data_IF_163469654790
#
_entry.id   IF_163469654790
#
_cell.length_a   1.000
_cell.length_b   1.000
_cell.length_c   1.000
_cell.angle_alpha   90.00
_cell.angle_beta   90.00
_cell.angle_gamma   90.00
#
_symmetry.space_group_name_H-M   'P 1'
#
loop_
_entity.id
_entity.type
_entity.pdbx_description
1 polymer ?
#
# COMPACT_ATOMS: atom_id res chain seq x y z
N UNK A 1 12.99 -7.39 -40.74
CA UNK A 1 12.36 -7.18 -39.52
C UNK A 1 12.94 -7.04 -38.42
N UNK A 2 13.64 -6.20 -38.44
CA UNK A 2 15.15 -6.28 -37.26
C UNK A 2 16.09 -5.08 -37.05
N UNK A 3 15.21 -3.82 -37.41
CA UNK A 3 15.87 -2.65 -36.61
C UNK A 3 14.99 -1.68 -35.47
N UNK A 4 13.73 -2.13 -35.72
CA UNK A 4 12.86 -1.13 -35.30
C UNK A 4 12.73 -1.66 -33.36
N UNK A 5 13.15 -3.48 -33.32
CA UNK A 5 13.01 -3.55 -32.01
C UNK A 5 14.03 -3.24 -31.02
N UNK A 6 15.22 -3.26 -31.44
CA UNK A 6 16.40 -2.48 -30.78
C UNK A 6 16.49 -0.76 -30.49
N UNK A 7 15.51 -0.47 -30.94
CA UNK A 7 15.38 1.02 -30.73
C UNK A 7 14.34 1.47 -29.79
N UNK A 8 13.72 0.38 -29.28
CA UNK A 8 12.83 0.62 -28.00
C UNK A 8 13.17 0.06 -27.04
N UNK A 9 14.60 -0.91 -26.92
CA UNK A 9 15.85 -1.33 -25.65
C UNK A 9 17.13 -0.78 -25.79
N UNK A 10 17.11 0.46 -26.53
CA UNK A 10 17.92 1.55 -25.82
C UNK A 10 17.57 2.59 -25.44
N UNK A 11 16.48 2.68 -24.14
CA UNK A 11 16.66 3.17 -22.75
C UNK A 11 17.63 4.05 -23.16
N UNK A 12 17.24 5.47 -23.41
CA UNK A 12 17.96 6.63 -24.01
C UNK A 12 18.96 6.70 -22.91
N UNK A 13 20.44 6.34 -22.96
CA UNK A 13 21.14 7.13 -22.38
C UNK A 13 21.55 8.71 -22.74
N UNK A 14 20.48 9.03 -22.30
CA UNK A 14 20.51 10.81 -22.24
C UNK A 14 21.48 11.06 -21.29
N UNK A 15 22.44 11.88 -21.67
CA UNK A 15 23.36 12.51 -20.30
C UNK A 15 22.17 13.04 -19.34
N UNK A 16 22.39 13.03 -17.97
CA UNK A 16 21.29 12.69 -17.14
C UNK A 16 21.32 14.80 -16.99
N UNK A 17 20.17 15.75 -17.51
CA UNK A 17 20.24 16.69 -17.51
C UNK A 17 20.35 17.58 -16.17
N UNK A 18 21.07 18.91 -16.36
CA UNK A 18 21.52 19.09 -14.98
C UNK A 18 20.52 19.49 -13.85
N UNK A 19 19.25 19.09 -14.36
CA UNK A 19 18.30 19.27 -13.05
C UNK A 19 17.97 17.48 -12.46
N UNK A 20 17.60 16.68 -13.48
CA UNK A 20 17.73 14.78 -12.97
C UNK A 20 19.18 14.75 -12.12
N UNK A 21 20.22 15.27 -12.17
CA UNK A 21 21.51 15.52 -11.55
C UNK A 21 21.36 16.18 -10.21
N UNK A 22 21.25 17.24 -10.54
CA UNK A 22 20.96 17.91 -9.15
C UNK A 22 19.37 17.11 -8.14
N UNK A 23 18.92 16.83 -8.94
CA UNK A 23 17.87 15.38 -8.47
C UNK A 23 18.55 15.05 -7.49
N UNK A 24 19.16 13.71 -8.12
CA UNK A 24 19.86 13.01 -7.91
C UNK A 24 20.79 13.21 -6.55
N UNK A 25 21.04 13.76 -6.25
CA UNK A 25 22.22 14.48 -5.34
C UNK A 25 21.10 15.04 -4.12
N UNK A 26 20.42 16.01 -4.23
CA UNK A 26 19.72 16.69 -3.10
C UNK A 26 18.29 15.77 -2.59
N UNK A 27 17.55 14.78 -3.41
CA UNK A 27 16.55 14.15 -3.33
C UNK A 27 16.51 12.87 -1.77
N UNK A 28 17.74 12.67 -1.61
CA UNK A 28 17.64 11.65 -0.63
C UNK A 28 17.07 12.50 0.99
N UNK A 29 17.63 13.67 1.06
CA UNK A 29 17.89 14.71 1.57
C UNK A 29 16.41 14.91 2.05
N UNK A 30 15.97 15.37 0.95
CA UNK A 30 14.35 16.17 0.77
C UNK A 30 13.48 15.23 1.08
N UNK A 31 13.87 13.53 1.07
CA UNK A 31 12.53 12.75 1.04
C UNK A 31 12.89 12.38 3.02
N UNK A 32 13.98 12.07 3.01
CA UNK A 32 14.59 12.03 4.83
C UNK A 32 13.49 13.27 5.49
N UNK A 33 13.96 14.58 5.55
CA UNK A 33 12.86 15.41 5.87
C UNK A 33 11.04 14.95 5.95
N UNK A 34 10.56 14.52 4.60
CA UNK A 34 9.20 14.40 4.80
C UNK A 34 8.66 13.15 6.40
N UNK A 35 9.66 12.28 6.53
CA UNK A 35 9.25 11.46 7.76
C UNK A 35 9.06 11.87 9.27
N UNK A 36 10.05 13.24 9.30
CA UNK A 36 10.42 13.78 10.84
C UNK A 36 8.78 13.62 10.93
N UNK A 37 8.08 13.28 12.17
CA UNK A 37 6.54 13.97 12.49
C UNK A 37 6.69 15.20 12.91
N UNK A 38 5.74 15.82 12.41
CA UNK A 38 5.48 17.64 12.55
C UNK A 38 4.58 17.25 13.94
N UNK A 39 5.19 16.83 15.46
CA UNK A 39 4.75 16.06 16.34
C UNK A 39 5.16 17.77 17.37
N UNK A 40 4.93 19.28 16.97
CA UNK A 40 5.09 20.15 17.86
C UNK A 40 3.61 20.51 17.61
N UNK A 41 2.99 20.02 19.03
CA UNK A 41 1.84 20.78 19.65
C UNK A 41 1.43 21.91 19.46
N UNK A 42 1.12 22.58 17.63
CA UNK A 42 0.78 23.37 17.69
C UNK A 42 -0.06 24.12 18.54
N UNK A 43 0.00 24.82 19.90
CA UNK A 43 -0.78 25.97 20.29
C UNK A 43 -2.09 25.63 19.94
N UNK A 44 -3.60 25.33 20.15
CA UNK A 44 -4.73 25.78 19.78
C UNK A 44 -4.83 27.09 20.04
N UNK A 45 -4.78 28.33 18.58
CA UNK A 45 -4.46 29.60 18.37
C UNK A 45 -5.26 30.34 19.56
N UNK A 46 -4.44 30.53 20.79
CA UNK A 46 -5.30 31.74 21.57
C UNK A 46 -6.04 32.52 20.76
N UNK A 47 -7.12 33.14 20.74
CA UNK A 47 -7.65 34.49 19.63
C UNK A 47 -6.97 35.82 19.98
N UNK A 48 -5.93 35.85 19.05
CA UNK A 48 -4.80 37.11 19.27
C UNK A 48 -3.67 36.69 18.78
N UNK A 49 -3.25 36.48 17.38
CA UNK A 49 -1.82 36.59 16.99
C UNK A 49 -0.63 35.90 17.82
N UNK A 50 -0.25 34.84 17.41
CA UNK A 50 1.04 34.21 17.21
C UNK A 50 1.78 33.62 16.69
N UNK A 51 2.54 34.06 16.03
CA UNK A 51 3.43 33.76 14.74
C UNK A 51 3.38 32.14 14.55
N UNK A 52 3.50 31.64 14.02
CA UNK A 52 3.76 30.74 13.23
C UNK A 52 5.35 30.49 13.04
N UNK A 53 6.23 29.09 14.37
CA UNK A 53 6.99 29.14 13.80
C UNK A 53 7.35 27.72 13.45
N UNK A 54 7.71 28.33 12.34
CA UNK A 54 8.46 27.43 10.86
C UNK A 54 9.32 26.94 11.28
N UNK A 55 9.36 25.21 11.73
CA UNK A 55 10.49 24.41 11.87
C UNK A 55 11.56 25.23 10.67
N UNK A 56 13.03 25.21 11.17
CA UNK A 56 13.99 25.41 9.96
C UNK A 56 14.07 24.24 9.22
N UNK A 57 14.44 23.17 9.10
CA UNK A 57 14.39 21.80 8.05
C UNK A 57 13.03 22.29 7.52
N UNK A 58 11.61 22.31 7.70
CA UNK A 58 10.88 22.55 6.68
C UNK A 58 10.99 23.87 5.54
N UNK A 59 11.33 24.99 5.84
CA UNK A 59 12.20 26.20 6.23
C UNK A 59 13.08 25.75 4.61
N UNK A 60 14.04 24.60 5.21
CA UNK A 60 15.26 24.63 4.24
C UNK A 60 14.64 23.62 3.31
N UNK A 61 13.88 22.62 3.30
CA UNK A 61 13.11 21.87 2.60
C UNK A 61 11.96 22.48 1.33
N UNK A 62 11.48 23.44 1.60
CA UNK A 62 10.76 24.41 1.04
C UNK A 62 11.58 24.98 -0.06
N UNK A 63 12.70 26.15 0.35
CA UNK A 63 13.69 26.80 -0.36
C UNK A 63 14.06 25.75 -1.55
N UNK A 64 14.64 24.64 -0.93
CA UNK A 64 15.70 23.60 -1.42
C UNK A 64 14.69 23.28 -3.11
N UNK A 65 13.73 22.70 -2.50
CA UNK A 65 12.60 22.44 -3.63
C UNK A 65 11.97 23.34 -4.49
N UNK A 66 11.87 24.71 -4.11
CA UNK A 66 11.55 25.74 -5.01
C UNK A 66 12.93 26.19 -6.21
N UNK A 67 14.35 25.91 -5.07
CA UNK A 67 15.41 26.13 -5.75
C UNK A 67 15.21 24.90 -7.17
N UNK A 68 15.47 23.79 -6.64
CA UNK A 68 15.25 22.55 -7.86
C UNK A 68 14.47 22.59 -9.04
N UNK A 69 13.02 23.08 -8.50
CA UNK A 69 11.74 23.46 -9.63
C UNK A 69 12.45 24.35 -10.57
N UNK A 70 13.37 25.38 -10.45
CA UNK A 70 13.90 26.56 -11.17
C UNK A 70 14.84 25.95 -12.05
N UNK A 71 15.74 25.15 -11.62
CA UNK A 71 16.60 24.14 -12.51
C UNK A 71 15.71 23.02 -13.23
N UNK A 72 14.62 22.69 -12.96
CA UNK A 72 13.95 21.24 -13.78
C UNK A 72 13.32 21.75 -14.52
N UNK A 73 13.01 23.48 -14.70
CA UNK A 73 11.34 24.10 -15.60
C UNK A 73 11.25 23.60 -16.53
N UNK A 74 12.21 22.93 -17.14
CA UNK A 74 12.34 22.06 -18.84
C UNK A 74 11.64 20.02 -18.48
N UNK A 75 12.15 19.76 -17.28
CA UNK A 75 11.81 18.48 -17.08
C UNK A 75 10.22 18.46 -16.69
N UNK A 76 9.29 18.11 -17.25
CA UNK A 76 7.71 18.69 -16.50
C UNK A 76 7.66 17.43 -15.62
N UNK A 77 8.11 16.55 -15.49
CA UNK A 77 8.17 15.55 -14.67
C UNK A 77 8.68 15.60 -13.03
N UNK A 78 9.79 16.09 -12.85
CA UNK A 78 10.50 16.72 -12.13
C UNK A 78 10.16 17.69 -11.40
N UNK A 79 9.63 18.99 -11.97
CA UNK A 79 9.35 19.98 -11.70
C UNK A 79 7.70 19.71 -10.89
N UNK A 80 6.58 18.51 -11.70
CA UNK A 80 5.61 18.48 -10.88
C UNK A 80 6.07 18.00 -9.85
N UNK A 81 6.49 16.39 -9.77
CA UNK A 81 7.02 16.17 -8.22
C UNK A 81 8.07 17.15 -7.42
N UNK A 82 8.18 18.00 -7.31
CA UNK A 82 9.22 18.86 -6.81
C UNK A 82 8.13 19.59 -6.50
N UNK A 83 6.83 20.24 -7.08
CA UNK A 83 5.63 21.23 -6.73
C UNK A 83 4.51 20.52 -5.63
N UNK A 84 4.64 19.10 -5.74
CA UNK A 84 4.30 18.11 -5.16
C UNK A 84 4.32 17.85 -3.77
N UNK A 85 5.87 17.88 -3.45
CA UNK A 85 6.64 17.80 -2.27
C UNK A 85 6.88 19.11 -1.59
N UNK A 86 6.88 20.49 -2.49
CA UNK A 86 6.82 21.24 -1.86
C UNK A 86 5.49 21.91 -1.22
N UNK A 87 4.42 21.55 -1.77
CA UNK A 87 2.95 21.62 -1.32
C UNK A 87 2.71 20.87 0.08
N UNK A 88 3.25 19.52 -0.13
CA UNK A 88 3.13 18.86 1.06
C UNK A 88 4.14 19.20 2.28
N UNK A 89 5.58 20.24 2.08
CA UNK A 89 5.93 20.75 3.43
C UNK A 89 5.51 22.08 3.82
N UNK A 90 4.53 22.45 2.82
CA UNK A 90 4.05 24.04 3.01
C UNK A 90 2.50 23.40 4.29
N UNK A 91 1.72 22.42 3.40
CA UNK A 91 0.51 21.45 4.50
C UNK A 91 0.83 21.31 5.56
N UNK A 92 2.28 20.54 5.75
CA UNK A 92 2.23 20.55 7.05
C UNK A 92 2.59 21.98 8.29
N UNK A 93 3.05 23.22 7.50
CA UNK A 93 3.49 24.20 8.61
C UNK A 93 1.81 24.97 8.36
N UNK A 94 1.01 24.71 8.19
CA UNK A 94 -0.43 25.07 7.36
C UNK A 94 -0.18 26.17 6.79
N UNK A 95 0.55 26.26 6.18
CA UNK A 95 0.84 27.50 4.62
C UNK A 95 -0.55 27.23 3.85
N UNK A 96 -1.45 26.79 3.90
CA UNK A 96 -2.49 26.54 2.81
C UNK A 96 -3.19 27.08 1.87
N UNK A 97 -2.75 28.95 1.94
CA UNK A 97 -3.07 29.06 0.65
C UNK A 97 -1.46 28.76 -0.62
N UNK A 98 -0.68 29.39 -0.28
CA UNK A 98 0.72 28.88 -0.84
C UNK A 98 0.82 27.59 -1.46
N UNK A 99 0.49 26.17 -0.53
CA UNK A 99 -0.17 25.08 -0.93
C UNK A 99 -0.92 25.02 -1.85
N UNK A 100 -2.06 25.39 -2.05
CA UNK A 100 -2.80 25.88 -3.07
C UNK A 100 -2.97 25.96 -4.25
N UNK A 101 -1.68 27.17 -3.87
CA UNK A 101 -1.43 27.84 -5.23
C UNK A 101 -0.24 27.46 -5.94
N UNK A 102 0.28 26.08 -5.38
CA UNK A 102 1.73 25.03 -6.08
C UNK A 102 0.40 24.55 -6.95
N UNK A 103 -0.26 23.71 -6.46
CA UNK A 103 -1.25 22.68 -6.93
C UNK A 103 -2.40 22.90 -7.98
N UNK A 104 -2.83 24.25 -7.72
CA UNK A 104 -4.13 24.12 -8.58
C UNK A 104 -4.22 24.05 -9.92
N UNK A 105 -2.77 24.42 -10.69
CA UNK A 105 -2.63 24.44 -11.81
C UNK A 105 -1.60 22.99 -12.44
N UNK A 106 -1.91 22.36 -11.14
CA UNK A 106 -1.38 20.96 -11.60
C UNK A 106 -2.65 20.47 -12.23
N UNK A 107 -2.73 19.44 -13.04
CA UNK A 107 -3.46 18.12 -13.45
C UNK A 107 -3.75 16.97 -12.61
N UNK A 108 -4.58 16.94 -11.82
CA UNK A 108 -5.32 15.96 -10.63
C UNK A 108 -5.67 14.95 -11.21
N UNK A 109 -5.63 14.11 -12.52
CA UNK A 109 -6.12 13.20 -12.90
C UNK A 109 -4.64 12.43 -14.21
N UNK A 110 -5.38 11.22 -14.86
CA UNK A 110 -4.21 10.66 -15.52
C UNK A 110 -3.55 9.75 -15.07
N UNK A 111 -3.25 8.89 -15.99
CA UNK A 111 -2.19 7.90 -14.85
C UNK A 111 -0.44 8.52 -14.93
N UNK A 112 -0.94 9.35 -14.06
CA UNK A 112 0.46 10.19 -13.24
C UNK A 112 0.52 9.57 -11.94
N UNK A 113 1.52 9.05 -11.90
CA UNK A 113 1.97 8.49 -10.82
C UNK A 113 1.97 9.20 -9.27
N UNK A 114 1.63 10.66 -9.46
CA UNK A 114 1.05 11.74 -8.27
C UNK A 114 -0.13 11.86 -8.58
N UNK A 115 -0.91 11.55 -9.02
CA UNK A 115 -2.33 12.10 -9.04
C UNK A 115 -3.22 12.14 -7.85
N UNK A 116 -2.83 10.81 -7.14
CA UNK A 116 -3.35 10.56 -5.81
C UNK A 116 -3.10 11.47 -5.20
N UNK A 117 -1.62 11.77 -4.61
CA UNK A 117 -1.61 12.68 -3.61
C UNK A 117 -1.17 13.88 -4.05
N UNK A 118 -1.70 14.76 -5.18
CA UNK A 118 -1.98 15.67 -5.18
C UNK A 118 -3.23 16.34 -5.47
N UNK A 119 -4.11 15.23 -5.70
CA UNK A 119 -5.91 15.45 -5.14
C UNK A 119 -6.09 15.56 -3.75
N UNK A 120 -5.11 14.90 -3.01
CA UNK A 120 -5.21 14.90 -1.66
C UNK A 120 -4.57 15.99 -1.11
N UNK A 121 -3.59 16.23 -1.31
CA UNK A 121 -3.26 17.72 -1.01
C UNK A 121 -3.83 19.07 -1.65
N UNK A 122 -4.18 18.65 -2.78
CA UNK A 122 -5.15 20.24 -3.17
C UNK A 122 -6.09 19.98 -2.25
N UNK A 123 -7.20 18.92 -1.87
CA UNK A 123 -8.58 19.18 -1.26
C UNK A 123 -7.68 19.65 0.33
N UNK A 124 -7.19 18.99 0.66
CA UNK A 124 -6.12 19.57 2.36
C UNK A 124 -5.54 21.18 2.22
N UNK A 125 -5.19 21.37 1.34
CA UNK A 125 -4.57 22.77 1.03
C UNK A 125 -6.60 23.90 0.87
N UNK A 126 -7.10 23.55 0.26
CA UNK A 126 -8.13 24.03 -0.41
C UNK A 126 -9.10 24.46 0.78
N UNK A 127 -9.55 22.94 1.62
CA UNK A 127 -10.37 23.65 3.12
C UNK A 127 -9.75 24.19 4.06
N UNK A 128 -8.34 24.54 3.70
CA UNK A 128 -7.75 25.55 4.65
C UNK A 128 -7.42 27.22 4.05
N UNK A 129 -7.68 26.91 3.06
CA UNK A 129 -7.90 28.77 2.31
C UNK A 129 -9.50 29.18 2.28
N UNK A 130 -10.43 28.49 1.83
CA UNK A 130 -11.99 28.50 2.05
C UNK A 130 -12.58 27.56 1.77
N UNK A 131 -14.26 27.69 1.85
CA UNK A 131 -15.34 26.85 1.30
C UNK A 131 -15.54 26.98 -0.08
N UNK A 132 -15.32 28.65 -0.77
CA UNK A 132 -15.29 28.27 -2.28
C UNK A 132 -14.23 27.45 -2.63
N UNK A 133 -13.23 27.53 -2.72
CA UNK A 133 -12.17 26.87 -2.91
C UNK A 133 -12.11 25.64 -2.90
N UNK A 134 -12.93 24.98 -2.06
CA UNK A 134 -12.72 23.84 -1.50
C UNK A 134 -13.85 22.87 -2.51
N UNK A 135 -14.83 24.01 -2.55
CA UNK A 135 -15.82 23.30 -3.66
C UNK A 135 -15.63 22.77 -4.93
N UNK A 136 -15.48 24.10 -5.61
CA UNK A 136 -14.09 24.20 -6.76
C UNK A 136 -13.17 22.98 -6.80
N UNK A 137 -13.04 22.68 -5.94
CA UNK A 137 -11.81 21.60 -5.64
C UNK A 137 -12.52 20.10 -5.46
N UNK A 138 -13.26 20.01 -4.85
CA UNK A 138 -13.85 18.87 -4.85
C UNK A 138 -14.30 18.19 -6.04
N UNK A 139 -15.03 19.49 -6.89
CA UNK A 139 -15.51 19.28 -8.11
C UNK A 139 -14.34 18.83 -9.41
N UNK A 140 -13.25 18.98 -9.28
CA UNK A 140 -12.24 19.10 -9.88
C UNK A 140 -11.83 17.78 -10.09
N UNK A 141 -11.63 17.25 -7.99
CA UNK A 141 -10.80 16.05 -8.08
C UNK A 141 -11.84 14.57 -8.26
N UNK A 142 -13.55 15.00 -8.24
CA UNK A 142 -14.46 14.23 -8.13
C UNK A 142 -14.30 13.25 -9.86
N UNK A 143 -14.16 14.60 -10.41
CA UNK A 143 -14.48 14.66 -12.14
C UNK A 143 -13.01 13.65 -12.68
N UNK A 144 -12.12 14.12 -12.22
CA UNK A 144 -10.04 13.47 -12.18
C UNK A 144 -10.66 12.16 -11.57
N UNK A 145 -11.23 11.94 -10.69
CA UNK A 145 -11.36 10.45 -9.71
C UNK A 145 -12.61 9.53 -10.74
N UNK A 146 -13.33 9.68 -10.88
CA UNK A 146 -14.22 8.94 -12.00
C UNK A 146 -13.78 9.14 -13.62
N UNK A 147 -12.84 10.03 -13.80
CA UNK A 147 -12.16 9.19 -15.29
C UNK A 147 -10.81 8.09 -14.63
N UNK A 148 -10.49 8.81 -13.88
CA UNK A 148 -9.74 7.81 -13.28
C UNK A 148 -10.41 6.26 -13.50
N UNK A 149 -11.44 6.24 -12.37
CA UNK A 149 -11.89 4.91 -12.11
C UNK A 149 -12.65 4.05 -13.03
N UNK A 150 -13.22 5.01 -14.38
CA UNK A 150 -13.23 4.10 -15.74
C UNK A 150 -12.15 3.91 -16.41
N UNK A 151 -10.78 4.10 -16.30
CA UNK A 151 -9.51 3.96 -16.85
C UNK A 151 -8.96 2.00 -16.04
N UNK A 152 -9.24 2.44 -14.64
CA UNK A 152 -8.63 0.70 -14.06
C UNK A 152 -10.06 -0.11 -14.08
N UNK A 153 -11.06 -0.04 -14.83
CA UNK A 153 -12.39 -0.75 -15.04
C UNK A 153 -13.58 -0.56 -13.79
N UNK A 154 -13.80 0.59 -13.10
CA UNK A 154 -14.86 0.66 -12.95
C UNK A 154 -15.90 1.28 -13.45
N UNK A 155 -16.82 0.90 -13.28
CA UNK A 155 -18.27 1.06 -13.72
C UNK A 155 -18.93 2.21 -12.80
N UNK A 156 -19.44 3.49 -13.18
CA UNK A 156 -20.08 4.21 -12.62
C UNK A 156 -21.59 3.87 -12.71
N UNK A 157 -22.44 3.55 -11.77
CA UNK A 157 -23.74 2.73 -11.13
C UNK A 157 -24.47 3.70 -11.03
N UNK A 158 -24.12 5.10 -10.34
CA UNK A 158 -24.93 6.18 -9.76
C UNK A 158 -24.15 7.22 -9.43
N UNK A 159 -25.10 8.34 -9.81
CA UNK A 159 -24.42 9.85 -8.51
C UNK A 159 -26.19 10.30 -7.91
N UNK A 160 -26.43 10.31 -6.90
CA UNK A 160 -27.16 10.91 -5.89
C UNK A 160 -26.68 12.40 -5.29
N UNK A 161 -27.65 13.30 -5.09
CA UNK A 161 -27.28 14.22 -4.36
C UNK A 161 -27.71 14.27 -2.90
N UNK A 162 -26.73 14.63 -1.95
CA UNK A 162 -27.11 15.15 -0.41
C UNK A 162 -27.40 16.34 -0.06
N UNK A 163 -27.62 16.56 1.49
CA UNK A 163 -27.86 18.16 2.06
C UNK A 163 -26.58 19.01 1.36
N UNK A 164 -25.46 18.83 1.73
CA UNK A 164 -24.23 19.55 1.69
C UNK A 164 -23.27 18.63 0.60
N UNK A 165 -23.20 18.12 -0.56
CA UNK A 165 -22.38 17.31 -1.47
C UNK A 165 -23.24 16.29 -2.06
N UNK A 166 -22.34 15.27 -2.64
CA UNK A 166 -22.88 14.55 -4.03
C UNK A 166 -22.10 12.63 -3.03
N UNK A 167 -22.93 12.03 -3.73
CA UNK A 167 -22.78 10.35 -3.38
C UNK A 167 -22.44 10.27 -4.80
N UNK A 168 -21.21 9.19 -5.00
CA UNK A 168 -21.25 8.43 -6.71
C UNK A 168 -21.21 7.17 -6.03
N UNK A 169 -21.78 6.41 -7.14
CA UNK A 169 -21.51 4.76 -6.79
C UNK A 169 -20.58 3.98 -8.01
N UNK A 170 -19.40 3.22 -8.01
CA UNK A 170 -18.54 2.74 -8.37
C UNK A 170 -18.91 0.95 -8.40
N UNK A 171 -18.63 -0.20 -9.63
CA UNK A 171 -18.72 -1.64 -9.47
C UNK A 171 -17.34 -1.81 -10.32
N UNK A 172 -16.47 -2.78 -9.67
CA UNK A 172 -15.62 -3.48 -10.58
C UNK A 172 -15.81 -4.98 -11.16
N UNK A 173 -16.26 -4.95 -11.87
CA UNK A 173 -16.81 -6.12 -12.49
C UNK A 173 -18.57 -6.24 -13.19
N UNK A 174 -19.07 -7.28 -13.14
CA UNK A 174 -20.15 -7.74 -13.33
C UNK A 174 -21.30 -7.20 -12.55
N UNK A 175 -22.54 -7.44 -12.62
CA UNK A 175 -23.62 -6.83 -12.14
C UNK A 175 -23.49 -7.26 -10.32
N UNK A 176 -23.29 -8.76 -10.15
CA UNK A 176 -23.08 -8.81 -8.73
C UNK A 176 -21.23 -8.34 -8.44
N UNK A 177 -20.85 -8.03 -8.86
CA UNK A 177 -19.42 -7.31 -8.54
C UNK A 177 -19.58 -6.31 -6.71
N UNK A 178 -19.11 -6.06 -5.68
CA UNK A 178 -19.67 -4.95 -4.86
C UNK A 178 -19.00 -3.83 -4.96
N UNK A 179 -20.52 -2.81 -4.47
CA UNK A 179 -20.30 -1.36 -4.74
C UNK A 179 -19.28 -1.05 -3.75
N UNK A 180 -18.96 -0.03 -4.14
CA UNK A 180 -18.25 1.21 -3.14
C UNK A 180 -18.94 1.89 -3.73
N UNK A 181 -19.26 3.09 -2.85
CA UNK A 181 -19.62 4.37 -2.65
C UNK A 181 -18.77 5.34 -1.96
N UNK A 182 -18.78 6.73 -2.47
CA UNK A 182 -18.07 7.82 -2.45
C UNK A 182 -18.89 9.12 -1.83
N UNK A 183 -19.05 9.83 -0.38
CA UNK A 183 -19.41 10.97 -0.54
C UNK A 183 -18.23 11.81 -0.72
N UNK A 184 -18.04 12.99 -1.51
CA UNK A 184 -17.60 14.10 -0.92
C UNK A 184 -18.75 15.26 -1.03
N UNK A 185 -18.22 15.39 0.44
CA UNK A 185 -19.02 16.46 0.91
C UNK A 185 -18.49 18.10 0.27
N UNK A 186 -19.54 19.44 -0.04
CA UNK A 186 -19.33 20.43 0.04
C UNK A 186 -18.16 21.03 1.29
N UNK A 187 -18.06 20.78 2.08
CA UNK A 187 -17.52 21.39 3.36
C UNK A 187 -16.31 20.39 4.33
N UNK A 188 -16.06 18.84 3.61
CA UNK A 188 -15.50 18.32 4.39
C UNK A 188 -14.58 17.00 3.23
N UNK A 189 -13.57 16.52 3.88
CA UNK A 189 -12.93 15.65 2.99
C UNK A 189 -14.02 14.38 2.43
N UNK A 190 -13.73 13.56 1.30
CA UNK A 190 -14.11 12.79 0.63
C UNK A 190 -14.39 11.23 1.37
N UNK A 191 -15.05 10.85 1.43
CA UNK A 191 -15.43 9.46 1.76
C UNK A 191 -15.64 8.20 1.43
N UNK A 192 -15.13 6.88 1.67
CA UNK A 192 -16.21 5.69 1.21
C UNK A 192 -16.67 5.82 2.41
N UNK A 193 -18.07 4.82 2.03
CA UNK A 193 -19.12 4.30 2.89
C UNK A 193 -19.00 2.81 2.54
N UNK A 194 -19.16 2.23 3.05
CA UNK A 194 -19.51 0.25 2.88
C UNK A 194 -20.90 0.39 3.56
N UNK A 195 -21.48 -0.41 3.26
CA UNK A 195 -22.79 -0.25 3.49
C UNK A 195 -22.99 -1.87 3.79
N UNK A 196 -23.03 -2.32 4.85
CA UNK A 196 -23.02 -4.04 5.40
C UNK A 196 -24.62 -4.25 5.22
N UNK A 197 -24.67 -5.35 4.80
CA UNK A 197 -25.99 -6.34 5.09
C UNK A 197 -25.67 -7.30 6.18
N UNK A 198 -26.45 -7.98 7.20
CA UNK A 198 -26.00 -8.71 8.18
C UNK A 198 -27.61 -9.32 8.76
N UNK A 199 -27.74 -10.80 7.97
CA UNK A 199 -29.31 -11.44 8.80
C UNK A 199 -30.12 -10.43 8.68
N UNK A 200 -31.02 -9.89 7.36
CA UNK A 200 -31.83 -9.18 7.05
C UNK A 200 -32.08 -8.33 7.54
N UNK A 201 -30.99 -7.44 8.86
CA UNK A 201 -31.05 -6.24 8.62
C UNK A 201 -30.02 -5.45 8.23
N UNK A 202 -30.04 -4.47 7.82
CA UNK A 202 -29.08 -3.41 7.12
C UNK A 202 -28.01 -2.81 8.65
N UNK A 203 -27.26 -3.28 8.61
CA UNK A 203 -26.32 -2.64 9.89
C UNK A 203 -25.46 -1.32 9.09
N UNK A 204 -26.02 -0.34 9.57
CA UNK A 204 -25.30 0.82 8.42
C UNK A 204 -24.36 1.03 9.30
N UNK A 205 -23.05 1.09 8.78
CA UNK A 205 -21.81 1.55 9.24
C UNK A 205 -21.18 2.11 8.35
N UNK A 206 -20.90 3.72 8.53
CA UNK A 206 -20.46 4.23 7.87
C UNK A 206 -18.90 4.37 8.77
N UNK A 207 -17.88 3.09 7.54
CA UNK A 207 -16.72 3.26 7.73
C UNK A 207 -15.91 4.79 7.71
N UNK A 208 -15.73 5.70 8.75
CA UNK A 208 -15.17 7.07 8.63
C UNK A 208 -13.74 6.53 8.95
N UNK A 209 -12.60 7.54 8.67
CA UNK A 209 -10.94 7.10 8.77
C UNK A 209 -10.84 6.46 10.34
N UNK A 210 -10.47 4.95 9.89
CA UNK A 210 -9.55 4.78 11.59
C UNK A 210 -10.15 3.22 11.76
N UNK A 211 -10.65 2.34 11.05
CA UNK A 211 -10.70 0.78 11.37
C UNK A 211 -9.43 0.17 10.49
N UNK A 212 -8.92 -1.03 11.38
CA UNK A 212 -7.89 -1.76 10.41
C UNK A 212 -8.39 -2.87 9.72
N UNK A 213 -9.53 -2.57 9.19
CA UNK A 213 -10.15 -3.69 8.45
C UNK A 213 -10.92 -2.59 6.72
N UNK A 214 -9.65 -2.84 6.25
CA UNK A 214 -9.37 -2.25 4.85
C UNK A 214 -11.17 -2.49 3.74
N UNK A 215 -11.59 -2.07 3.24
CA UNK A 215 -12.75 -1.88 2.70
C UNK A 215 -13.47 -3.11 2.71
N UNK A 216 -14.23 -4.12 3.73
CA UNK A 216 -14.79 -5.47 3.45
C UNK A 216 -16.08 -4.91 3.04
N UNK A 217 -16.10 -5.01 1.46
CA UNK A 217 -17.18 -5.00 0.53
C UNK A 217 -18.27 -5.66 1.14
N UNK A 218 -18.95 -5.44 1.76
CA UNK A 218 -20.64 -5.59 2.20
C UNK A 218 -21.55 -5.95 0.94
N UNK A 219 -21.92 -7.34 0.71
CA UNK A 219 -22.50 -7.71 -0.27
C UNK A 219 -24.12 -7.19 -0.59
N UNK A 220 -23.91 -5.90 -1.36
CA UNK A 220 -25.31 -5.37 -1.63
C UNK A 220 -26.09 -6.32 -3.03
N UNK A 221 -25.48 -7.48 -3.18
CA UNK A 221 -25.79 -8.75 -4.06
C UNK A 221 -27.26 -8.54 -4.19
N UNK A 222 -27.85 -8.75 -5.15
CA UNK A 222 -28.93 -8.32 -5.53
C UNK A 222 -30.17 -7.53 -5.34
N UNK A 223 -29.51 -6.46 -4.84
CA UNK A 223 -29.52 -5.05 -5.01
C UNK A 223 -29.73 -3.69 -6.52
N UNK A 224 -30.97 -3.40 -7.00
CA UNK A 224 -30.93 -2.90 -7.89
C UNK A 224 -29.75 -1.23 -7.64
N UNK A 225 -28.98 -1.20 -8.74
CA UNK A 225 -27.97 0.23 -8.60
C UNK A 225 -28.88 1.19 -7.96
N UNK A 226 -29.88 1.16 -8.16
CA UNK A 226 -30.80 2.78 -7.69
C UNK A 226 -30.98 2.51 -6.34
N UNK A 227 -31.48 1.47 -5.59
CA UNK A 227 -31.85 0.87 -4.45
C UNK A 227 -30.75 0.91 -3.40
N UNK A 228 -29.24 0.36 -3.99
CA UNK A 228 -27.89 0.55 -3.39
C UNK A 228 -27.43 1.99 -2.76
N UNK A 229 -27.75 2.70 -4.11
CA UNK A 229 -27.70 4.29 -3.66
C UNK A 229 -28.43 5.16 -2.85
N UNK A 230 -29.55 4.65 -3.15
CA UNK A 230 -30.88 5.27 -2.35
C UNK A 230 -30.38 4.95 -0.50
N UNK A 231 -30.16 3.34 -0.36
CA UNK A 231 -29.81 3.27 1.21
C UNK A 231 -28.58 3.72 1.15
N UNK A 232 -27.37 4.05 0.45
CA UNK A 232 -26.04 4.48 0.66
C UNK A 232 -26.33 5.93 1.06
N UNK A 233 -27.04 6.42 0.59
CA UNK A 233 -27.72 8.23 0.68
C UNK A 233 -28.35 8.15 2.35
N UNK A 234 -29.21 7.41 2.15
CA UNK A 234 -30.14 7.65 4.11
C UNK A 234 -28.99 6.77 5.21
N UNK A 235 -28.23 5.97 4.90
CA UNK A 235 -27.42 5.64 5.64
C UNK A 235 -26.32 7.02 5.55
N UNK A 236 -25.79 7.83 5.07
CA UNK A 236 -25.18 8.61 5.13
C UNK A 236 -25.95 9.96 5.93
N UNK A 237 -27.07 10.57 5.49
CA UNK A 237 -27.71 11.33 6.21
C UNK A 237 -28.24 11.12 7.60
N UNK A 238 -28.38 9.48 7.81
CA UNK A 238 -28.36 9.15 9.36
C UNK A 238 -27.31 9.05 9.98
N UNK A 239 -26.35 8.59 9.59
CA UNK A 239 -24.63 9.03 10.15
C UNK A 239 -24.18 9.92 10.84
N UNK A 240 -24.72 11.00 9.66
CA UNK A 240 -24.46 12.69 10.08
C UNK A 240 -24.97 13.13 11.07
N UNK A 241 -26.67 12.75 11.47
CA UNK A 241 -26.70 12.52 12.96
C UNK A 241 -26.93 11.93 13.90
N UNK A 242 -26.21 10.94 13.82
CA UNK A 242 -25.82 9.66 15.20
C UNK A 242 -24.78 10.25 16.10
N UNK A 243 -25.04 10.44 17.58
CA UNK A 243 -23.76 10.42 18.26
C UNK A 243 -23.35 8.64 18.12
N UNK A 244 -21.82 9.12 17.95
CA UNK A 244 -21.49 8.01 17.99
C UNK A 244 -20.57 7.81 19.68
N UNK A 245 -21.60 6.92 19.65
CA UNK A 245 -21.37 6.51 21.73
C UNK A 245 -20.34 5.71 21.76
N UNK A 246 -19.57 5.11 20.81
CA UNK A 246 -18.14 4.52 20.73
C UNK A 246 -16.96 4.81 20.90
N UNK A 247 -16.96 6.46 20.50
CA UNK A 247 -15.57 6.64 20.22
C UNK A 247 -15.82 7.91 21.33
N UNK A 248 -14.44 7.50 22.21
CA UNK A 248 -14.14 8.48 23.23
C UNK A 248 -13.76 9.81 22.83
N UNK A 249 -13.82 9.78 21.95
CA UNK A 249 -13.36 11.21 21.28
C UNK A 249 -15.12 11.67 21.21
N UNK A 250 -15.48 12.63 22.45
CA UNK A 250 -16.80 12.86 22.31
C UNK A 250 -17.28 14.09 21.17
N UNK A 251 -18.53 13.38 20.89
CA UNK A 251 -19.60 14.20 20.25
C UNK A 251 -19.81 15.01 19.72
N UNK A 252 -18.72 15.20 18.80
CA UNK A 252 -18.22 16.29 18.18
C UNK A 252 -19.56 16.43 16.86
N UNK A 253 -20.59 16.98 16.22
CA UNK A 253 -21.41 17.06 15.67
C UNK A 253 -20.45 16.52 13.96
N UNK A 254 -21.21 15.43 13.27
CA UNK A 254 -20.33 15.34 12.15
C UNK A 254 -20.31 16.39 10.91
N UNK A 255 -20.40 17.57 11.26
CA UNK A 255 -20.11 18.63 10.79
C UNK A 255 -18.62 19.56 10.90
N UNK A 256 -18.53 18.96 12.10
CA UNK A 256 -17.06 19.55 12.39
C UNK A 256 -15.66 18.72 12.26
N UNK A 257 -16.33 18.11 10.87
CA UNK A 257 -15.54 17.05 10.39
C UNK A 257 -13.96 16.53 10.63
N UNK A 258 -13.26 15.85 11.40
CA UNK A 258 -11.70 15.25 11.37
C UNK A 258 -11.04 15.72 10.54
N UNK A 259 -10.30 16.69 10.38
CA UNK A 259 -9.15 17.22 9.98
C UNK A 259 -7.91 15.95 10.01
N UNK A 260 -7.62 15.36 10.54
CA UNK A 260 -6.82 14.34 10.61
C UNK A 260 -7.37 12.93 9.44
N UNK A 261 -8.54 13.09 8.98
CA UNK A 261 -8.20 11.57 8.47
C UNK A 261 -7.58 11.84 6.94
N UNK A 262 -6.79 10.86 6.93
CA UNK A 262 -5.28 11.30 6.63
C UNK A 262 -5.33 9.97 5.30
N UNK A 263 -5.61 9.20 4.92
CA UNK A 263 -5.70 8.19 3.97
C UNK A 263 -6.78 8.20 2.55
N UNK A 264 -6.36 9.35 2.42
CA UNK A 264 -7.53 10.14 0.96
C UNK A 264 -7.19 8.87 0.01
N UNK A 265 -5.62 7.94 -0.23
CA UNK A 265 -5.47 6.84 -0.89
C UNK A 265 -5.99 5.80 -0.60
N UNK A 266 -6.81 5.60 0.61
CA UNK A 266 -7.98 4.18 0.55
C UNK A 266 -9.10 4.72 0.44
N UNK A 267 -9.11 6.16 0.48
CA UNK A 267 -10.66 6.13 0.24
C UNK A 267 -11.17 7.24 -1.52
N UNK A 268 -10.30 6.80 -2.19
CA UNK A 268 -10.28 6.88 -3.98
C UNK A 268 -9.39 6.08 -4.02
N UNK A 269 -10.36 4.69 -4.27
CA UNK A 269 -9.71 3.51 -5.16
C UNK A 269 -9.17 3.56 -6.00
N UNK A 270 -9.79 4.11 -7.08
CA UNK A 270 -9.28 4.46 -8.81
C UNK A 270 -8.10 5.14 -8.67
N UNK A 271 -7.25 6.28 -7.58
CA UNK A 271 -6.28 6.57 -7.66
C UNK A 271 -5.13 5.82 -7.30
N UNK A 272 -5.71 4.62 -6.04
CA UNK A 272 -4.52 4.10 -5.63
C UNK A 272 -3.59 4.64 -4.85
N UNK A 273 -2.83 4.12 -4.20
CA UNK A 273 -1.79 4.49 -2.94
C UNK A 273 -0.66 5.24 -3.98
N UNK A 274 -0.16 6.17 -3.58
CA UNK A 274 0.41 7.18 -4.12
C UNK A 274 1.74 6.53 -4.48
N UNK A 275 2.56 6.94 -5.37
CA UNK A 275 3.97 6.46 -5.63
C UNK A 275 4.70 6.90 -4.13
N UNK A 276 5.45 6.32 -3.62
CA UNK A 276 6.19 6.92 -2.28
C UNK A 276 7.39 7.25 -3.32
N UNK A 277 7.99 8.80 -3.11
CA UNK A 277 8.90 9.40 -3.00
C UNK A 277 10.53 8.16 -2.59
N UNK A 278 11.43 8.06 -3.39
CA UNK A 278 12.46 7.03 -2.91
C UNK A 278 13.51 7.66 -3.31
N UNK A 279 13.35 8.60 -4.21
CA UNK A 279 14.69 9.04 -5.51
C UNK A 279 15.26 8.20 -6.03
N UNK A 280 15.18 7.10 -5.98
CA UNK A 280 15.85 6.19 -7.28
C UNK A 280 15.69 6.78 -8.48
N UNK A 281 14.22 7.19 -8.50
CA UNK A 281 13.67 7.70 -10.10
C UNK A 281 14.56 8.70 -10.89
N UNK A 282 15.38 9.63 -9.68
CA UNK A 282 16.49 10.92 -10.64
C UNK A 282 17.34 9.96 -9.91
N UNK A 283 17.81 8.89 -9.78
CA UNK A 283 19.29 8.51 -9.28
C UNK A 283 19.74 8.57 -11.31
N UNK A 284 21.17 8.37 -11.45
CA UNK A 284 21.89 8.63 -12.90
C UNK A 284 22.42 7.43 -12.94
N UNK A 285 22.51 6.07 -12.26
CA UNK A 285 22.93 5.09 -11.93
C UNK A 285 21.61 3.88 -11.38
N UNK A 286 21.54 3.15 -11.86
CA UNK A 286 20.74 2.25 -11.10
C UNK A 286 21.74 1.53 -9.57
N UNK A 287 21.71 2.37 -8.70
CA UNK A 287 22.28 1.94 -7.28
C UNK A 287 20.95 0.88 -6.77
N UNK A 288 21.69 -0.13 -5.82
CA UNK A 288 20.72 -0.93 -4.97
C UNK A 288 19.63 0.25 -4.07
N UNK A 289 18.31 0.46 -3.95
CA UNK A 289 17.73 0.50 -3.13
C UNK A 289 17.90 -0.05 -1.99
N UNK A 290 17.88 1.05 -0.48
CA UNK A 290 18.28 0.86 0.79
C UNK A 290 17.03 0.09 1.45
N UNK A 291 17.12 -0.68 2.74
CA UNK A 291 16.18 -1.49 3.00
C UNK A 291 14.82 -0.60 3.35
N UNK A 292 14.64 0.61 3.81
CA UNK A 292 13.97 1.70 3.88
C UNK A 292 12.79 1.78 2.70
N UNK A 293 14.26 2.09 1.59
CA UNK A 293 13.31 2.27 0.13
C UNK A 293 12.66 0.77 -0.32
N UNK A 294 13.10 -0.33 -0.34
CA UNK A 294 12.79 -1.09 -0.48
C UNK A 294 11.13 -1.39 0.57
N UNK A 295 11.13 -1.02 1.31
CA UNK A 295 10.03 -1.45 2.25
C UNK A 295 8.65 0.06 1.85
N UNK A 296 9.68 0.89 1.31
CA UNK A 296 8.51 2.09 0.72
C UNK A 296 8.07 1.72 -0.62
N UNK A 297 8.60 0.77 -1.46
CA UNK A 297 8.47 0.37 -2.84
C UNK A 297 7.15 -0.85 -2.63
N UNK A 298 7.13 -1.59 -1.47
CA UNK A 298 6.28 -2.62 -0.91
C UNK A 298 5.04 -1.90 -0.71
N UNK A 299 5.25 -0.87 -0.27
CA UNK A 299 4.04 0.19 0.52
C UNK A 299 3.55 1.38 -0.71
N UNK A 300 4.14 1.38 -1.46
CA UNK A 300 3.61 2.03 -2.80
C UNK A 300 2.51 1.67 -4.29
N UNK A 301 2.51 2.16 -5.15
CA UNK A 301 1.65 1.92 -6.13
C UNK A 301 2.12 0.48 -6.93
N UNK A 302 1.46 -0.37 -7.43
CA UNK A 302 1.46 -1.60 -7.86
C UNK A 302 2.50 -1.43 -8.88
N UNK A 303 2.88 -0.44 -9.58
CA UNK A 303 4.55 -0.54 -10.37
C UNK A 303 5.63 -0.30 -9.18
N UNK A 304 5.62 -0.19 -8.23
CA UNK A 304 6.31 0.34 -6.86
C UNK A 304 6.54 -1.22 -6.52
N UNK A 305 5.40 -1.31 -6.06
CA UNK A 305 5.40 -3.26 -5.39
C UNK A 305 5.98 -4.14 -6.25
N UNK A 306 6.02 -3.94 -7.63
CA UNK A 306 6.80 -4.26 -8.49
C UNK A 306 8.14 -4.53 -8.26
N UNK A 307 8.69 -3.21 -8.23
CA UNK A 307 10.06 -2.61 -8.14
C UNK A 307 10.84 -3.17 -6.51
N UNK A 308 9.67 -3.33 -6.15
CA UNK A 308 10.08 -3.22 -4.49
C UNK A 308 10.04 -4.83 -4.48
N UNK A 309 9.67 -5.61 -4.52
CA UNK A 309 9.32 -7.14 -4.96
C UNK A 309 10.41 -7.19 -5.70
N UNK A 310 11.04 -7.20 -6.80
CA UNK A 310 11.62 -7.79 -7.65
C UNK A 310 13.29 -7.36 -6.34
N UNK A 311 13.22 -6.37 -5.81
CA UNK A 311 14.86 -6.24 -5.52
C UNK A 311 14.40 -6.62 -3.98
N UNK A 312 13.64 -7.02 -3.03
CA UNK A 312 13.52 -7.99 -2.47
C UNK A 312 14.35 -9.51 -2.76
N UNK A 313 13.58 -9.70 -4.12
CA UNK A 313 13.99 -11.41 -4.68
C UNK A 313 15.29 -10.75 -5.20
N UNK A 314 16.30 -9.67 -5.62
CA UNK A 314 17.62 -9.79 -5.98
C UNK A 314 18.51 -9.35 -4.47
N UNK A 315 18.10 -8.88 -3.39
CA UNK A 315 18.55 -8.93 -2.10
C UNK A 315 17.88 -9.11 -1.19
N UNK A 316 17.32 -10.33 -0.91
CA UNK A 316 16.50 -10.79 0.43
C UNK A 316 16.97 -10.92 1.62
N UNK A 317 18.46 -10.16 1.98
CA UNK A 317 19.02 -9.70 3.34
C UNK A 317 18.33 -8.37 3.75
N UNK A 318 18.26 -7.62 2.08
CA UNK A 318 18.55 -5.95 2.78
C UNK A 318 17.04 -5.72 3.35
N UNK A 319 15.69 -6.08 3.67
CA UNK A 319 14.82 -6.04 4.79
C UNK A 319 14.24 -6.78 5.63
N UNK A 320 14.16 -6.22 6.59
CA UNK A 320 13.64 -6.91 7.86
C UNK A 320 12.95 -8.14 7.41
N UNK A 321 12.31 -9.18 7.86
CA UNK A 321 12.05 -10.61 7.05
C UNK A 321 10.18 -10.48 7.02
N UNK A 322 9.83 -9.53 8.29
CA UNK A 322 8.59 -9.35 8.27
C UNK A 322 8.12 -8.75 6.93
N UNK A 323 8.64 -7.94 6.51
CA UNK A 323 8.38 -7.42 4.86
C UNK A 323 7.88 -8.70 3.81
N UNK A 324 9.01 -9.96 3.93
CA UNK A 324 8.84 -10.77 2.79
C UNK A 324 7.25 -11.33 2.85
N UNK A 325 6.00 -11.01 3.98
CA UNK A 325 4.89 -11.46 4.20
C UNK A 325 4.04 -10.81 2.83
N UNK A 326 4.57 -9.22 2.56
CA UNK A 326 3.57 -8.57 2.11
C UNK A 326 4.02 -9.10 0.31
N UNK A 327 5.37 -9.47 0.41
CA UNK A 327 5.62 -10.42 -1.18
C UNK A 327 4.99 -11.34 -1.37
N UNK A 328 5.15 -12.31 -0.39
CA UNK A 328 3.89 -13.44 -0.77
C UNK A 328 2.45 -13.46 -0.63
N UNK A 329 1.49 -12.01 -0.33
CA UNK A 329 0.76 -12.00 -0.70
C UNK A 329 0.50 -11.53 -1.38
N UNK A 330 1.16 -10.66 -2.26
CA UNK A 330 1.11 -9.87 -3.82
C UNK A 330 1.35 -10.87 -4.79
N UNK A 331 2.28 -11.60 -4.70
CA UNK A 331 2.52 -12.28 -5.52
C UNK A 331 1.48 -13.83 -5.64
N UNK A 332 0.73 -13.82 -4.32
CA UNK A 332 -0.26 -14.92 -4.21
C UNK A 332 -1.42 -14.71 -5.51
N UNK A 333 -1.92 -13.15 -4.74
CA UNK A 333 -2.94 -12.36 -5.73
C UNK A 333 -2.74 -11.95 -6.84
N UNK A 334 -1.74 -11.99 -7.21
CA UNK A 334 -1.45 -12.16 -8.52
C UNK A 334 -1.45 -13.38 -9.68
N UNK A 335 -1.64 -14.84 -8.66
CA UNK A 335 -1.50 -16.18 -9.50
C UNK A 335 0.29 -16.55 -9.65
N UNK A 336 1.14 -15.75 -9.42
CA UNK A 336 2.44 -16.00 -8.98
C UNK A 336 2.83 -16.99 -8.33
N UNK A 337 2.03 -18.37 -7.86
CA UNK A 337 2.46 -18.85 -6.42
C UNK A 337 3.47 -19.81 -6.18
N UNK A 338 3.75 -20.30 -7.23
CA UNK A 338 5.56 -21.06 -7.03
C UNK A 338 5.93 -20.32 -6.39
N UNK A 339 6.52 -18.79 -6.59
CA UNK A 339 7.18 -18.09 -6.16
C UNK A 339 6.93 -17.42 -4.65
N UNK A 340 5.31 -17.40 -4.56
CA UNK A 340 4.85 -17.09 -3.54
C UNK A 340 5.27 -17.66 -2.51
N UNK A 341 5.01 -19.72 -2.73
CA UNK A 341 5.14 -20.49 -1.94
C UNK A 341 6.53 -20.48 -1.28
N UNK A 342 7.71 -20.47 -2.38
CA UNK A 342 9.38 -20.60 -2.07
C UNK A 342 9.48 -19.28 -1.15
N UNK A 343 8.84 -18.18 -1.55
CA UNK A 343 9.09 -17.00 0.04
C UNK A 343 8.45 -17.45 0.72
N UNK A 344 7.81 -18.15 1.04
CA UNK A 344 6.55 -18.08 2.44
C UNK A 344 7.91 -18.80 3.19
N UNK A 345 7.99 -20.09 2.57
CA UNK A 345 8.99 -21.21 3.27
C UNK A 345 10.50 -20.45 4.01
N UNK A 346 10.50 -19.17 2.39
CA UNK A 346 12.13 -18.26 2.83
C UNK A 346 11.47 -17.98 4.18
N UNK A 347 10.48 -16.77 4.61
CA UNK A 347 10.13 -16.01 5.32
C UNK A 347 9.98 -17.09 6.62
N UNK A 348 9.50 -18.18 6.44
CA UNK A 348 9.24 -18.67 8.16
C UNK A 348 10.36 -19.04 8.63
N UNK A 349 11.84 -19.42 7.62
CA UNK A 349 12.40 -19.40 8.35
C UNK A 349 13.63 -18.67 8.84
N UNK A 350 13.52 -17.30 7.72
CA UNK A 350 14.28 -16.15 8.37
C UNK A 350 13.45 -14.90 9.20
N UNK A 351 12.20 -15.76 9.56
CA UNK A 351 11.15 -14.53 10.84
C UNK A 351 11.02 -15.51 12.03
N UNK A 352 10.97 -16.92 11.55
CA UNK A 352 11.39 -17.58 13.00
C UNK A 352 12.38 -17.09 13.96
N UNK A 353 13.25 -17.33 13.64
CA UNK A 353 14.29 -16.65 14.95
C UNK A 353 13.84 -15.19 15.78
N UNK A 354 13.38 -14.29 14.46
CA UNK A 354 12.57 -12.93 15.25
C UNK A 354 11.19 -13.32 16.48
N UNK A 355 10.49 -14.13 15.70
CA UNK A 355 9.63 -14.58 16.18
C UNK A 355 9.71 -15.76 17.82
N UNK A 356 11.13 -16.28 18.17
CA UNK A 356 10.98 -17.15 18.95
C UNK A 356 12.14 -15.99 19.85
N UNK A 357 12.96 -14.94 19.87
CA UNK A 357 13.74 -14.09 20.36
C UNK A 357 13.14 -13.02 21.06
N UNK A 358 12.42 -12.27 20.03
CA UNK A 358 11.41 -11.14 20.10
C UNK A 358 10.30 -10.85 21.25
N UNK A 359 9.69 -9.86 20.91
CA UNK A 359 8.54 -10.20 21.99
C UNK A 359 7.28 -10.63 21.90
N UNK A 360 6.98 -11.67 22.43
CA UNK A 360 5.83 -12.43 22.21
C UNK A 360 4.68 -11.77 22.02
N UNK A 361 3.98 -10.21 22.34
CA UNK A 361 3.63 -10.01 21.83
C UNK A 361 3.12 -8.91 20.50
N UNK A 362 4.24 -8.94 20.20
CA UNK A 362 4.48 -8.55 18.82
C UNK A 362 5.37 -9.30 17.38
N UNK A 363 6.94 -9.76 17.58
CA UNK A 363 7.06 -10.65 16.55
C UNK A 363 6.16 -11.91 16.50
N UNK A 364 6.38 -12.63 17.67
CA UNK A 364 5.63 -13.46 18.06
C UNK A 364 4.59 -13.75 17.55
N UNK A 365 3.45 -12.54 18.14
CA UNK A 365 1.82 -12.63 17.08
C UNK A 365 1.95 -12.17 16.34
N UNK A 366 2.31 -11.56 15.36
CA UNK A 366 2.50 -11.35 14.39
C UNK A 366 3.23 -12.24 13.34
N UNK A 367 4.51 -13.27 13.72
CA UNK A 367 4.73 -14.34 12.72
C UNK A 367 3.31 -15.43 13.21
N UNK A 368 2.94 -16.11 14.15
CA UNK A 368 1.52 -16.71 14.54
C UNK A 368 0.45 -16.13 13.98
N UNK A 369 0.18 -14.97 13.32
CA UNK A 369 -0.95 -14.48 12.36
C UNK A 369 -0.59 -14.61 11.49
N UNK A 370 0.50 -14.15 10.36
CA UNK A 370 0.64 -14.45 9.32
C UNK A 370 1.27 -16.06 8.96
N UNK A 371 1.58 -16.72 9.48
CA UNK A 371 1.50 -18.26 9.83
C UNK A 371 -0.02 -18.89 9.18
N UNK A 372 -0.85 -18.16 10.07
CA UNK A 372 -2.02 -19.11 10.63
C UNK A 372 -2.99 -18.54 8.99
N UNK A 373 -2.62 -16.87 8.56
CA UNK A 373 -3.22 -16.89 7.14
C UNK A 373 -2.83 -17.78 6.11
N UNK A 374 -1.39 -17.69 5.79
CA UNK A 374 -0.42 -18.12 4.43
C UNK A 374 -0.36 -19.65 4.38
N UNK A 375 -0.21 -20.50 5.76
CA UNK A 375 0.22 -21.66 5.97
C UNK A 375 -0.72 -22.33 5.44
N UNK A 376 -2.36 -22.56 5.78
CA UNK A 376 -3.10 -23.50 5.30
C UNK A 376 -3.23 -23.14 3.23
N UNK A 377 -3.66 -21.78 3.26
CA UNK A 377 -3.60 -21.32 2.07
C UNK A 377 -2.74 -22.15 0.97
N UNK A 378 -1.01 -21.77 1.32
CA UNK A 378 0.34 -22.64 0.30
C UNK A 378 0.12 -24.16 0.67
N UNK A 379 -0.21 -24.32 1.81
CA UNK A 379 -0.24 -26.07 2.11
C UNK A 379 -1.46 -26.72 1.52
N UNK A 380 -2.81 -26.12 1.39
CA UNK A 380 -3.56 -26.86 0.44
C UNK A 380 -3.34 -26.68 -0.57
N UNK A 381 -2.66 -25.86 -1.40
CA UNK A 381 -2.24 -26.02 -2.83
C UNK A 381 -1.45 -26.52 -3.02
N UNK A 382 0.14 -26.34 -2.67
CA UNK A 382 1.42 -27.14 -3.14
C UNK A 382 1.09 -27.88 -2.85
N UNK A 383 0.87 -28.69 -1.85
CA UNK A 383 0.29 -30.18 -1.18
C UNK A 383 -0.18 -31.33 -1.84
N UNK A 384 -1.02 -30.68 -3.19
CA UNK A 384 -1.83 -31.12 -4.14
C UNK A 384 -0.87 -31.94 -4.78
N UNK A 385 0.84 -31.63 -4.98
CA UNK A 385 1.62 -31.83 -5.64
C UNK A 385 3.58 -32.05 -5.01
N UNK A 386 3.70 -32.92 -4.29
CA UNK A 386 4.19 -34.06 -3.35
C UNK A 386 5.32 -33.95 -3.97
N UNK A 387 5.50 -34.09 -4.77
CA UNK A 387 7.51 -33.88 -5.79
C UNK A 387 7.66 -32.42 -5.71
N UNK A 388 6.40 -31.08 -6.29
CA UNK A 388 6.47 -29.69 -6.38
C UNK A 388 6.81 -29.17 -4.88
N UNK A 389 6.16 -30.10 -4.18
CA UNK A 389 6.53 -29.67 -2.69
C UNK A 389 7.53 -29.48 -2.02
N UNK A 390 8.10 -30.80 -2.22
CA UNK A 390 9.55 -31.28 -1.95
C UNK A 390 10.55 -30.48 -2.42
N UNK A 391 10.58 -30.61 -3.90
CA UNK A 391 11.16 -29.41 -4.68
C UNK A 391 11.38 -27.85 -4.02
N UNK A 392 10.31 -27.19 -3.51
CA UNK A 392 10.10 -26.07 -3.56
C UNK A 392 10.47 -26.21 -1.90
N UNK A 393 10.46 -26.80 -1.33
CA UNK A 393 11.02 -27.27 0.56
C UNK A 393 12.43 -26.70 0.42
N UNK A 394 13.20 -27.69 -0.75
CA UNK A 394 14.54 -28.20 -0.46
C UNK A 394 15.18 -26.79 -0.95
N UNK A 395 14.54 -26.04 -1.69
CA UNK A 395 15.08 -24.76 -2.84
C UNK A 395 14.76 -23.98 -1.68
N UNK A 396 13.69 -23.70 -0.69
CA UNK A 396 13.63 -22.95 0.16
C UNK A 396 15.10 -22.73 1.20
N UNK A 397 15.09 -24.18 1.37
CA UNK A 397 16.18 -24.13 2.38
C UNK A 397 17.91 -24.21 2.19
N UNK A 398 17.83 -24.93 0.54
CA UNK A 398 18.93 -24.13 -0.04
C UNK A 398 19.28 -22.53 -0.19
N UNK A 399 18.22 -21.95 -0.81
CA UNK A 399 18.45 -20.38 -0.91
C UNK A 399 18.53 -19.67 0.38
N UNK A 400 17.60 -19.66 0.98
CA UNK A 400 17.82 -19.00 2.69
C UNK A 400 19.22 -19.23 3.16
N UNK A 401 20.00 -20.35 2.92
CA UNK A 401 21.35 -20.14 3.63
C UNK A 401 22.37 -19.69 2.12
N UNK A 402 21.94 -19.50 0.60
CA UNK A 402 22.38 -18.37 0.16
C UNK A 402 22.66 -17.05 0.15
N UNK A 403 22.00 -16.08 0.71
CA UNK A 403 21.95 -14.86 0.77
C UNK A 403 21.87 -14.14 2.44
N UNK A 404 22.92 -13.21 2.65
CA UNK A 404 22.73 -12.87 4.04
C UNK A 404 21.91 -12.12 4.40
N UNK A 405 22.18 -12.34 6.02
CA UNK A 405 20.77 -12.49 6.74
C UNK A 405 20.67 -10.84 6.92
N UNK A 406 19.22 -10.21 7.45
CA UNK A 406 19.54 -9.10 7.34
C UNK A 406 20.06 -8.32 8.71
N UNK A 407 20.86 -7.68 8.85
CA UNK A 407 22.03 -6.97 9.35
C UNK A 407 21.53 -7.14 10.75
N UNK A 408 20.56 -6.41 11.24
CA UNK A 408 19.75 -6.56 12.63
C UNK A 408 19.27 -7.54 13.73
N UNK A 409 18.92 -7.59 14.83
CA UNK A 409 18.43 -9.19 15.64
C UNK A 409 17.30 -7.95 16.33
N UNK A 410 16.85 -8.84 17.22
CA UNK A 410 15.78 -8.23 18.50
C UNK A 410 16.73 -7.60 19.44
N UNK A 411 15.94 -6.70 20.11
CA UNK A 411 16.75 -5.91 21.40
C UNK A 411 17.02 -6.79 22.01
N UNK A 412 18.63 -6.50 22.83
CA UNK A 412 18.98 -7.28 23.82
C UNK A 412 19.06 -8.50 24.00
N UNK A 413 19.36 -8.90 22.07
CA UNK A 413 19.86 -10.69 21.56
C UNK A 413 21.05 -10.39 21.61
N UNK A 414 22.24 -11.29 21.82
CA UNK A 414 23.84 -11.12 21.51
C UNK A 414 23.86 -12.04 20.47
N UNK A 415 25.13 -11.70 19.82
CA UNK A 415 25.49 -12.72 18.06
C UNK A 415 25.25 -14.13 18.49
N UNK A 416 26.09 -14.60 19.45
CA UNK A 416 25.97 -16.01 19.56
C UNK A 416 24.27 -16.75 19.96
N UNK A 417 23.61 -15.89 21.07
CA UNK A 417 22.56 -16.36 20.85
C UNK A 417 21.60 -16.54 19.75
N UNK A 418 21.83 -15.40 18.77
CA UNK A 418 21.49 -15.16 17.50
C UNK A 418 21.38 -16.23 16.59
N UNK A 419 22.76 -16.35 16.22
CA UNK A 419 23.43 -17.60 15.21
C UNK A 419 23.27 -18.78 15.79
N UNK A 420 22.87 -18.89 16.79
CA UNK A 420 22.78 -20.32 17.20
C UNK A 420 21.18 -20.62 17.11
N UNK A 421 20.09 -19.86 17.24
CA UNK A 421 18.72 -19.63 17.02
C UNK A 421 18.33 -19.76 15.37
N UNK A 422 18.81 -18.94 14.58
CA UNK A 422 18.77 -19.48 13.30
C UNK A 422 19.18 -20.51 12.83
N UNK A 423 20.21 -21.45 13.11
CA UNK A 423 20.51 -23.05 13.07
C UNK A 423 19.44 -23.87 13.75
N UNK A 424 19.18 -23.08 14.67
CA UNK A 424 17.84 -24.33 15.74
C UNK A 424 16.71 -24.19 14.44
N UNK A 425 16.37 -23.31 14.09
CA UNK A 425 15.17 -22.63 13.23
C UNK A 425 15.28 -23.03 11.87
N UNK A 426 16.49 -23.54 11.62
CA UNK A 426 16.87 -24.29 10.20
C UNK A 426 16.72 -25.49 10.39
N UNK A 427 17.58 -26.39 11.43
CA UNK A 427 17.07 -27.56 11.54
C UNK A 427 15.89 -27.86 11.91
N UNK A 428 14.76 -27.30 12.68
CA UNK A 428 13.40 -27.36 12.99
C UNK A 428 12.73 -27.46 11.92
N UNK A 429 12.68 -26.40 10.65
CA UNK A 429 12.01 -26.45 9.52
C UNK A 429 12.44 -27.64 8.80
N UNK A 430 14.11 -27.51 8.06
CA UNK A 430 14.33 -29.22 7.70
C UNK A 430 13.49 -30.67 8.26
N UNK A 431 13.43 -30.61 9.71
CA UNK A 431 12.67 -31.58 10.23
C UNK A 431 11.22 -31.63 9.97
N UNK A 432 10.59 -30.76 10.60
CA UNK A 432 9.32 -30.35 10.25
C UNK A 432 8.68 -30.89 8.65
N UNK A 433 9.71 -30.02 7.77
CA UNK A 433 9.18 -30.25 6.71
C UNK A 433 9.52 -31.00 5.70
N UNK A 434 10.63 -31.80 5.31
CA UNK A 434 10.93 -32.48 4.66
C UNK A 434 10.94 -34.25 5.59
N UNK A 435 10.67 -34.25 6.74
CA UNK A 435 11.10 -35.39 8.14
C UNK A 435 9.76 -36.28 8.01
N UNK A 436 8.38 -35.79 7.17
CA UNK A 436 7.13 -35.86 7.17
C UNK A 436 6.81 -36.05 6.03
N UNK A 437 7.32 -36.04 4.72
CA UNK A 437 6.94 -36.21 3.21
C UNK A 437 6.75 -37.37 2.91
N UNK A 438 5.73 -37.90 2.16
CA UNK A 438 5.81 -39.16 1.31
C UNK A 438 6.90 -39.59 0.69
N UNK A 439 8.22 -40.54 0.64
CA UNK A 439 9.01 -40.81 -0.08
C UNK A 439 9.02 -42.08 -0.85
N UNK A 440 7.87 -43.06 -0.55
CA UNK A 440 7.81 -43.98 -1.20
C UNK A 440 6.26 -44.16 -1.58
N UNK A 441 6.41 -44.99 -2.72
CA UNK A 441 4.98 -45.25 -3.64
C UNK A 441 3.88 -45.27 -2.54
N UNK A 442 3.94 -46.36 -1.40
CA UNK A 442 3.16 -46.38 -0.62
C UNK A 442 2.63 -45.42 -0.08
N UNK A 443 3.40 -44.51 1.37
CA UNK A 443 3.21 -43.26 1.64
C UNK A 443 2.83 -41.91 0.53
N UNK A 444 3.16 -42.38 -0.79
CA UNK A 444 2.24 -41.52 -1.81
C UNK A 444 0.72 -41.80 -2.26
N UNK A 445 0.39 -43.02 -2.15
CA UNK A 445 -0.62 -43.31 -2.12
C UNK A 445 -1.66 -43.25 -0.97
N UNK A 446 -1.26 -43.20 0.55
CA UNK A 446 -2.10 -42.83 1.83
C UNK A 446 -1.75 -41.07 1.99
N UNK A 447 -1.18 -40.61 1.20
CA UNK A 447 -0.81 -39.36 0.97
C UNK A 447 -2.34 -38.63 0.40
N UNK A 448 -2.08 -39.22 -1.48
CA UNK A 448 -3.22 -38.83 -2.24
C UNK A 448 -4.47 -39.25 -1.48
N UNK A 449 -4.79 -40.38 -0.98
CA UNK A 449 -5.80 -41.12 -0.42
C UNK A 449 -6.58 -40.02 1.26
N UNK A 450 -5.53 -39.67 1.62
CA UNK A 450 -6.05 -38.54 2.84
C UNK A 450 -6.44 -37.22 1.94
N UNK A 451 -5.66 -36.64 0.99
CA UNK A 451 -6.39 -35.71 0.59
C UNK A 451 -7.42 -35.67 0.19
N UNK A 452 -7.67 -36.88 -0.78
CA UNK A 452 -9.03 -37.01 -1.30
C UNK A 452 -9.73 -37.02 -0.55
N UNK A 453 -9.77 -37.96 0.44
CA UNK A 453 -10.84 -38.22 1.82
C UNK A 453 -11.70 -36.44 2.87
N UNK A 454 -10.07 -35.62 2.53
CA UNK A 454 -10.80 -34.41 2.84
C UNK A 454 -10.99 -33.21 1.90
N UNK A 455 -10.96 -33.58 0.77
CA UNK A 455 -11.59 -32.97 0.12
C UNK A 455 -10.66 -32.28 -0.41
N UNK A 456 -9.32 -32.29 -0.52
CA UNK A 456 -8.04 -31.34 -1.35
C UNK A 456 -7.92 -31.74 -2.19
N UNK A 457 -7.01 -30.99 -3.26
CA UNK A 457 -6.72 -31.49 -4.31
C UNK A 457 -5.65 -32.23 -4.66
N UNK A 458 -5.62 -33.06 -5.72
CA UNK A 458 -4.62 -34.34 -5.50
C UNK A 458 -4.40 -34.21 -6.71
N UNK A 459 -2.81 -34.03 -7.39
CA UNK A 459 -2.44 -33.84 -8.89
C UNK A 459 -1.20 -32.63 -8.98
N UNK A 460 -1.15 -32.78 -10.25
CA UNK A 460 -0.29 -31.50 -10.51
C UNK A 460 -0.67 -30.24 -10.04
N UNK A 461 0.21 -29.23 -9.14
CA UNK A 461 -0.33 -27.90 -9.02
C UNK A 461 -1.14 -26.69 -10.04
N UNK A 462 -1.87 -26.25 -9.62
CA UNK A 462 -2.88 -25.75 -10.53
C UNK A 462 -2.33 -23.49 -10.70
N UNK A 463 -2.64 -23.16 -11.35
CA UNK A 463 -1.79 -22.09 -12.03
C UNK A 463 -0.58 -21.68 -10.80
N UNK A 464 0.64 -22.08 -11.35
CA UNK A 464 1.66 -22.32 -10.87
C UNK A 464 2.47 -20.60 -11.32
N UNK A 465 1.83 -20.07 -11.85
CA UNK A 465 2.17 -18.99 -11.92
C UNK A 465 3.24 -18.67 -12.68
N UNK A 466 4.78 -17.84 -12.89
CA UNK A 466 6.36 -17.85 -13.60
C UNK A 466 6.69 -18.79 -12.72
N UNK A 467 7.70 -19.28 -13.49
CA UNK A 467 8.32 -20.76 -12.90
C UNK A 467 9.23 -19.06 -12.31
N UNK A 468 10.40 -20.43 -11.10
CA UNK A 468 11.52 -20.20 -10.32
C UNK A 468 12.48 -19.55 -11.41
N UNK A 469 13.29 -18.33 -10.58
CA UNK A 469 14.21 -17.91 -11.30
C UNK A 469 15.27 -18.93 -11.49
N UNK A 470 16.11 -18.91 -12.40
CA UNK A 470 16.81 -20.31 -12.56
C UNK A 470 18.25 -20.11 -11.71
N UNK A 471 18.70 -18.93 -11.66
CA UNK A 471 19.77 -18.42 -10.57
C UNK A 471 19.09 -18.88 -8.85
N UNK A 472 17.92 -19.08 -8.15
CA UNK A 472 17.25 -19.21 -7.41
C UNK A 472 16.84 -21.38 -7.31
N UNK A 473 17.78 -22.15 -8.32
CA UNK A 473 18.11 -23.10 -8.37
C UNK A 473 19.73 -23.09 -7.69
#
# INVERSE_FOLDING_TARGET
>A
MSLTLALLLAGSTAEPTACRAALATAWPALVDRLEDPVMERVPRPARGVAGIVVPERVSQAILEAARLQLLCRSDTEASEVLRSYEANQRLRIQDFLSAYRLLEGQPVGGRRAWAALDAGHLLLAAIGVGEAEYRQTVQKVRTAHQAMATSVGFIQTGSTQFSNGWIDSYRKGGVDSARIFIAWPDTAMPMVLQVIESEGRHIDQLVGCGGDDAPMNGPTIGMSDTEALALARKSFERAKTQHDWRTDFGGEEWNDVRTFCTSLYDLLPAFGPPDRLIGDEFKITASQPTSAQIVRLLYGSPTQRLRGQQAVFDHPGSVHPIHLGLVVGDLWGRGDRLRAALLYYIWEVRFGPWAKLGSPSNEGALFSSLRAEFRPIVQRWIGSDPAVQRQVLERALAFERRFPLYADRPEGVDEETWLRTIEEVRASATKEWLGGMPVTPEALKSWAKRRSDNGLPNGPVEHPGKPLPDHWQ
#
